data_IF_066344693101
#
_entry.id   IF_066344693101
#
_cell.length_a   1.000
_cell.length_b   1.000
_cell.length_c   1.000
_cell.angle_alpha   90.00
_cell.angle_beta   90.00
_cell.angle_gamma   90.00
#
_symmetry.space_group_name_H-M   'P 1'
#
loop_
_entity.id
_entity.type
_entity.pdbx_description
1 polymer ?
#
# COMPACT_ATOMS: atom_id res chain seq x y z
N UNK A 1 -15.74 -0.19 -18.62
CA UNK A 1 -14.78 -0.52 -17.50
C UNK A 1 -14.73 -2.28 -17.84
N UNK A 2 -13.10 -2.57 -17.78
CA UNK A 2 -13.33 -4.32 -17.60
C UNK A 2 -13.71 -4.58 -16.56
N UNK A 3 -15.11 -5.37 -15.76
CA UNK A 3 -15.12 -6.03 -14.89
C UNK A 3 -13.48 -6.71 -14.19
N UNK A 4 -12.94 -7.36 -14.70
CA UNK A 4 -11.86 -8.48 -14.13
C UNK A 4 -11.05 -7.48 -13.84
N UNK A 5 -11.09 -6.19 -14.27
CA UNK A 5 -10.34 -5.47 -13.41
C UNK A 5 -10.04 -4.44 -11.73
N UNK A 6 -11.73 -4.56 -11.81
CA UNK A 6 -12.63 -3.69 -10.77
C UNK A 6 -11.24 -4.63 -9.57
N UNK A 7 -11.30 -6.13 -9.52
CA UNK A 7 -10.40 -6.55 -8.08
C UNK A 7 -9.23 -5.71 -7.82
N UNK A 8 -8.23 -5.27 -8.78
CA UNK A 8 -7.42 -4.44 -8.94
C UNK A 8 -7.37 -2.92 -8.33
N UNK A 9 -7.78 -2.50 -9.30
CA UNK A 9 -8.23 -0.65 -9.24
C UNK A 9 -9.07 -0.59 -7.62
N UNK A 10 -10.13 -1.43 -7.17
CA UNK A 10 -10.85 -0.59 -6.19
C UNK A 10 -9.92 -0.51 -4.97
N UNK A 11 -8.91 -1.64 -4.81
CA UNK A 11 -8.29 -1.47 -3.22
C UNK A 11 -7.43 -0.31 -3.41
N UNK A 12 -6.34 -0.04 -4.93
CA UNK A 12 -5.71 1.07 -4.93
C UNK A 12 -6.21 2.01 -5.35
N UNK A 13 -7.64 2.53 -5.59
CA UNK A 13 -8.44 3.81 -5.87
C UNK A 13 -8.78 4.26 -4.12
N UNK A 14 -9.13 3.21 -3.54
CA UNK A 14 -9.30 3.31 -1.89
C UNK A 14 -8.06 3.77 -1.13
N UNK A 15 -6.91 3.06 -1.49
CA UNK A 15 -5.40 3.58 -0.79
C UNK A 15 -5.04 4.39 -1.11
N UNK A 16 -5.43 5.16 -2.46
CA UNK A 16 -4.90 6.86 -3.22
C UNK A 16 -5.59 7.84 -2.06
N UNK A 17 -6.71 7.76 -1.82
CA UNK A 17 -7.56 8.52 -1.13
C UNK A 17 -6.88 8.55 0.36
N UNK A 18 -7.00 7.28 0.69
CA UNK A 18 -6.08 7.19 2.04
C UNK A 18 -4.96 7.54 2.21
N UNK A 19 -3.79 7.56 1.42
CA UNK A 19 -2.77 8.36 1.43
C UNK A 19 -2.22 9.62 1.17
N UNK A 20 -3.97 10.52 0.59
CA UNK A 20 -3.87 11.60 0.62
C UNK A 20 -3.60 12.13 1.92
N UNK A 21 -5.11 11.91 2.69
CA UNK A 21 -5.58 11.78 4.04
C UNK A 21 -4.19 12.09 4.84
N UNK A 22 -3.31 10.70 5.06
CA UNK A 22 -2.04 9.82 5.73
C UNK A 22 -1.06 10.73 5.53
N UNK A 23 -0.73 11.28 4.19
CA UNK A 23 0.44 12.04 4.32
C UNK A 23 -0.08 13.69 4.89
N UNK A 24 -1.10 13.99 4.58
CA UNK A 24 -1.67 15.64 5.02
C UNK A 24 -1.58 15.27 6.95
N UNK A 25 -1.99 14.10 7.34
CA UNK A 25 -2.24 13.58 8.48
C UNK A 25 -0.26 13.64 9.37
N UNK A 26 0.51 13.14 8.52
CA UNK A 26 1.90 13.27 9.14
C UNK A 26 2.18 14.58 8.81
N UNK A 27 1.96 15.58 7.89
CA UNK A 27 2.95 16.89 7.80
C UNK A 27 2.18 17.70 8.94
N UNK A 28 1.25 17.87 8.99
CA UNK A 28 -0.10 18.29 10.35
C UNK A 28 1.12 18.33 11.45
N UNK A 29 1.46 17.07 11.97
CA UNK A 29 2.00 16.26 13.23
C UNK A 29 3.65 17.06 12.99
N UNK A 30 4.03 16.98 12.03
CA UNK A 30 5.61 17.23 11.50
C UNK A 30 5.64 18.69 12.04
N UNK A 31 4.97 19.47 11.30
CA UNK A 31 4.59 20.92 11.55
C UNK A 31 4.54 21.28 13.00
N UNK A 32 4.27 20.41 13.95
CA UNK A 32 4.36 20.41 15.69
C UNK A 32 4.97 19.88 16.30
N UNK A 33 5.81 18.74 16.03
CA UNK A 33 7.00 17.66 16.48
C UNK A 33 7.65 17.81 15.31
N UNK A 34 8.72 17.75 15.25
CA UNK A 34 9.44 17.20 13.57
C UNK A 34 10.18 15.90 13.85
N UNK A 35 10.00 15.17 15.00
CA UNK A 35 10.10 13.77 15.37
C UNK A 35 8.99 12.75 15.16
N UNK A 36 7.84 13.51 15.28
CA UNK A 36 6.63 13.03 14.25
C UNK A 36 6.48 12.38 12.69
N UNK A 37 7.77 12.73 12.24
CA UNK A 37 7.63 12.29 10.71
C UNK A 37 8.75 11.54 10.95
N UNK A 38 9.53 11.57 12.04
CA UNK A 38 10.97 10.51 12.06
C UNK A 38 9.96 9.15 12.53
N UNK A 39 8.83 9.26 13.55
CA UNK A 39 8.49 8.44 14.05
C UNK A 39 7.59 7.69 12.71
N UNK A 40 7.22 8.20 12.09
CA UNK A 40 6.15 7.46 10.88
C UNK A 40 6.88 6.78 9.78
N UNK A 41 8.22 7.73 9.59
CA UNK A 41 8.84 7.63 8.17
C UNK A 41 9.04 6.03 7.13
N UNK A 42 9.07 5.10 8.26
CA UNK A 42 9.75 3.51 7.54
C UNK A 42 8.11 2.96 7.08
N UNK A 43 7.32 3.18 8.09
CA UNK A 43 5.86 2.90 7.93
C UNK A 43 5.21 3.52 6.19
N UNK A 44 5.13 5.02 6.72
CA UNK A 44 4.88 5.85 5.20
C UNK A 44 5.04 5.00 4.35
N UNK A 45 7.27 5.45 3.77
CA UNK A 45 7.17 4.37 2.82
C UNK A 45 6.73 3.33 2.70
N UNK A 46 6.53 2.48 3.45
CA UNK A 46 6.13 1.00 3.01
C UNK A 46 4.37 0.90 2.10
N UNK A 47 3.79 2.05 2.67
CA UNK A 47 2.24 2.52 2.33
C UNK A 47 2.58 3.20 1.26
N UNK A 48 3.19 4.05 1.14
CA UNK A 48 3.75 4.58 -0.39
C UNK A 48 4.46 3.65 -1.60
N UNK A 49 4.96 2.62 -0.82
CA UNK A 49 5.49 1.39 -1.70
C UNK A 49 4.21 0.29 -1.99
N UNK A 50 3.38 0.03 -1.25
CA UNK A 50 2.11 -0.71 -2.12
C UNK A 50 0.97 -0.04 -2.94
N UNK A 51 1.04 1.35 -2.69
CA UNK A 51 0.25 1.89 -3.57
C UNK A 51 1.33 1.99 -5.08
N UNK A 52 2.70 2.22 -5.40
CA UNK A 52 3.27 2.55 -6.27
C UNK A 52 3.33 0.74 -6.85
N UNK A 53 3.53 -0.52 -6.02
CA UNK A 53 3.63 -1.58 -6.36
C UNK A 53 1.91 -1.88 -6.37
N UNK A 54 1.21 -2.11 -5.70
CA UNK A 54 -0.05 -2.00 -6.58
C UNK A 54 -0.51 -1.66 -8.32
N UNK A 55 -0.24 -0.32 -8.28
CA UNK A 55 -0.27 0.12 -9.54
C UNK A 55 -0.06 -0.88 -10.58
N UNK A 56 1.74 -1.28 -10.46
CA UNK A 56 2.14 -1.76 -11.45
C UNK A 56 1.84 -3.37 -11.43
N UNK A 57 1.26 -4.03 -10.56
CA UNK A 57 0.59 -5.47 -10.57
C UNK A 57 -0.49 -5.24 -11.45
N UNK A 58 -1.74 -3.92 -10.90
CA UNK A 58 -2.87 -3.74 -11.44
C UNK A 58 -2.26 -3.85 -13.26
N UNK A 59 -1.22 -3.15 -13.06
CA UNK A 59 -0.81 -2.63 -14.92
C UNK A 59 -0.71 -4.24 -15.68
N UNK A 60 0.14 -4.81 -14.75
CA UNK A 60 1.14 -6.50 -15.21
C UNK A 60 -0.46 -7.19 -15.75
N UNK A 61 -1.71 -6.74 -14.65
CA UNK A 61 -2.70 -7.93 -14.69
C UNK A 61 -4.12 -7.28 -16.12
N UNK A 62 -3.86 -5.95 -15.99
CA UNK A 62 -4.57 -5.44 -17.86
C UNK A 62 -3.74 -6.10 -18.83
N UNK A 63 -2.54 -5.70 -18.86
CA UNK A 63 -1.77 -6.71 -19.84
C UNK A 63 -2.42 -7.97 -20.15
N UNK A 64 -1.95 -8.82 -19.00
CA UNK A 64 -3.33 -10.23 -19.18
C UNK A 64 -4.27 -10.81 -19.53
N UNK A 65 -5.00 -10.08 -18.90
CA UNK A 65 -6.57 -10.12 -19.20
C UNK A 65 -6.43 -9.88 -20.98
N UNK A 66 -5.84 -8.76 -21.39
CA UNK A 66 -5.86 -8.23 -22.85
C UNK A 66 -5.88 -9.49 -23.28
N UNK A 67 -4.53 -9.95 -23.56
CA UNK A 67 -3.48 -10.97 -24.03
C UNK A 67 -4.02 -12.28 -24.57
N UNK A 68 -4.47 -12.98 -22.98
CA UNK A 68 -5.64 -13.81 -22.64
C UNK A 68 -6.98 -14.16 -24.07
N UNK A 69 -7.69 -12.54 -23.48
CA UNK A 69 -9.07 -12.04 -24.53
C UNK A 69 -8.30 -12.05 -25.79
N UNK A 70 -7.42 -11.53 -26.38
CA UNK A 70 -6.83 -12.16 -27.58
C UNK A 70 -6.89 -13.25 -28.63
N UNK A 71 -7.01 -14.71 -27.22
CA UNK A 71 -7.07 -15.76 -27.75
C UNK A 71 -5.56 -16.66 -27.54
N UNK A 72 -4.15 -15.74 -26.61
CA UNK A 72 -2.98 -16.34 -25.97
C UNK A 72 -3.54 -17.57 -24.88
N UNK A 73 -2.47 -18.74 -25.47
CA UNK A 73 -2.88 -19.80 -24.63
C UNK A 73 -1.14 -19.74 -23.56
N UNK A 74 -0.75 -19.02 -23.65
CA UNK A 74 0.63 -18.72 -22.83
C UNK A 74 0.75 -18.88 -21.73
N UNK A 75 0.93 -19.89 -20.62
CA UNK A 75 0.52 -19.71 -19.32
C UNK A 75 1.22 -18.54 -18.69
N UNK A 76 2.01 -18.15 -19.03
CA UNK A 76 2.60 -16.98 -18.21
C UNK A 76 1.56 -15.75 -17.82
N UNK A 77 0.22 -15.59 -18.56
CA UNK A 77 -0.76 -14.31 -18.69
C UNK A 77 -1.67 -14.66 -17.08
N UNK A 78 -1.80 -16.49 -17.09
CA UNK A 78 -2.59 -16.63 -16.23
C UNK A 78 -1.64 -16.59 -14.54
N UNK A 79 -0.12 -16.79 -15.14
CA UNK A 79 0.78 -16.80 -13.89
C UNK A 79 0.67 -15.43 -13.40
N UNK A 80 0.76 -14.09 -14.04
CA UNK A 80 0.71 -12.90 -13.71
C UNK A 80 -0.36 -12.39 -12.66
N UNK A 81 -1.67 -13.12 -13.39
CA UNK A 81 -2.80 -12.53 -12.71
C UNK A 81 -3.04 -13.68 -11.48
N UNK A 82 -2.81 -14.60 -11.13
CA UNK A 82 -2.49 -15.82 -9.63
C UNK A 82 -1.63 -14.57 -9.29
N UNK A 83 -0.23 -14.27 -9.63
CA UNK A 83 0.96 -13.15 -8.89
C UNK A 83 0.18 -11.95 -8.21
N UNK A 84 -0.76 -11.03 -9.25
CA UNK A 84 -1.20 -10.46 -8.72
C UNK A 84 -2.46 -10.24 -7.67
N UNK A 85 -2.95 -11.47 -7.82
CA UNK A 85 -3.94 -11.92 -6.63
C UNK A 85 -3.21 -12.21 -5.48
N UNK A 86 -2.74 -12.93 -5.76
CA UNK A 86 -1.52 -13.14 -3.96
C UNK A 86 -1.19 -11.79 -3.74
N UNK A 87 -0.71 -10.93 -4.37
CA UNK A 87 -0.12 -9.52 -3.87
C UNK A 87 -1.42 -8.70 -3.47
N UNK A 88 -2.20 -8.58 -3.69
CA UNK A 88 -3.73 -7.86 -3.16
C UNK A 88 -3.97 -8.45 -2.10
N UNK A 89 -4.35 -10.36 -1.93
CA UNK A 89 -4.80 -10.53 -1.04
C UNK A 89 -4.02 -11.01 0.31
N UNK A 90 -2.57 -10.76 -0.27
CA UNK A 90 -1.87 -11.29 1.58
C UNK A 90 -0.93 -9.92 1.85
N UNK A 91 -0.40 -9.14 0.60
CA UNK A 91 0.51 -8.43 1.06
C UNK A 91 -0.15 -6.40 0.96
N UNK A 92 -0.91 -6.32 -0.23
CA UNK A 92 -1.62 -5.18 0.09
C UNK A 92 -2.45 -4.52 1.69
N UNK A 93 -3.00 -5.63 2.39
CA UNK A 93 -3.59 -5.13 3.79
C UNK A 93 -3.20 -4.58 4.57
N UNK A 94 -1.67 -5.14 4.20
CA UNK A 94 -0.20 -5.10 5.30
C UNK A 94 -0.54 -2.87 5.61
N UNK A 95 -1.05 -2.20 4.53
CA UNK A 95 -1.35 -0.98 4.49
C UNK A 95 -2.10 -0.35 5.60
N UNK A 96 -2.96 -1.24 5.93
CA UNK A 96 -3.93 -0.84 7.00
C UNK A 96 -2.94 -0.72 8.26
N UNK A 97 -2.52 -1.72 8.75
CA UNK A 97 -1.46 -1.58 10.11
C UNK A 97 -0.95 -0.73 9.99
N UNK A 98 0.55 -0.93 8.72
CA UNK A 98 1.44 0.60 8.59
C UNK A 98 0.95 1.45 9.25
N UNK A 99 -0.52 2.36 8.48
CA UNK A 99 -1.32 3.19 8.30
C UNK A 99 -1.53 3.23 10.13
N UNK A 100 -2.01 2.47 10.53
CA UNK A 100 -1.97 2.63 11.80
C UNK A 100 -0.80 2.81 12.91
N UNK A 101 0.17 1.90 13.07
CA UNK A 101 1.24 2.16 13.25
C UNK A 101 2.04 3.26 13.53
N UNK A 102 2.12 3.73 12.27
CA UNK A 102 2.44 5.42 12.01
C UNK A 102 1.75 6.51 12.63
N UNK A 103 0.37 6.37 13.04
CA UNK A 103 -0.70 6.90 13.72
C UNK A 103 -0.24 6.90 15.27
N UNK A 104 0.65 6.02 15.42
CA UNK A 104 0.86 6.08 17.09
C UNK A 104 1.82 7.13 17.30
N UNK A 105 2.20 7.75 16.84
CA UNK A 105 3.34 8.54 16.48
C UNK A 105 4.92 8.32 18.11
N UNK A 106 5.37 9.52 18.35
CA UNK A 106 6.62 9.32 18.96
C UNK A 106 6.67 9.05 20.65
N UNK A 107 5.38 9.06 21.50
CA UNK A 107 4.78 8.82 22.78
C UNK A 107 5.89 7.38 22.71
N UNK A 108 5.47 6.37 22.03
CA UNK A 108 5.43 5.21 22.52
C UNK A 108 7.32 4.72 22.62
N UNK A 109 8.03 5.25 21.53
CA UNK A 109 9.29 5.25 21.27
C UNK A 109 10.22 6.49 21.75
N UNK A 110 9.59 7.38 22.57
CA UNK A 110 10.68 8.03 23.51
C UNK A 110 10.30 8.27 24.82
N UNK A 111 9.03 7.81 25.28
CA UNK A 111 8.89 7.58 27.15
C UNK A 111 9.32 5.92 27.23
N UNK A 112 10.48 5.99 27.13
CA UNK A 112 11.13 4.91 27.56
C UNK A 112 12.31 4.70 29.11
N UNK A 113 12.24 5.71 29.75
CA UNK A 113 12.72 5.98 30.96
C UNK A 113 12.85 4.58 31.88
N UNK A 114 11.83 4.42 32.60
CA UNK A 114 11.67 3.37 33.55
C UNK A 114 11.79 1.74 32.39
N UNK A 115 11.63 1.77 31.82
CA UNK A 115 12.01 0.43 30.72
C UNK A 115 13.40 0.07 30.61
N UNK A 116 14.27 1.72 30.90
CA UNK A 116 15.48 1.69 30.50
C UNK A 116 16.44 1.49 31.51
N UNK A 117 15.68 2.05 32.75
CA UNK A 117 16.80 1.97 33.79
C UNK A 117 16.95 0.65 34.80
#
# INVERSE_FOLDING_TARGET
>A
VNEAMAEFINPIAALGDQLVKFTTEIGFKGSQNADEVGAAAVDYLRVAGHFVFGYLFARMAQVALREIDAGSTDAFYVAKLQTARFYFARLFPETASLMRTARAGTRSLMDTDEALA
#
